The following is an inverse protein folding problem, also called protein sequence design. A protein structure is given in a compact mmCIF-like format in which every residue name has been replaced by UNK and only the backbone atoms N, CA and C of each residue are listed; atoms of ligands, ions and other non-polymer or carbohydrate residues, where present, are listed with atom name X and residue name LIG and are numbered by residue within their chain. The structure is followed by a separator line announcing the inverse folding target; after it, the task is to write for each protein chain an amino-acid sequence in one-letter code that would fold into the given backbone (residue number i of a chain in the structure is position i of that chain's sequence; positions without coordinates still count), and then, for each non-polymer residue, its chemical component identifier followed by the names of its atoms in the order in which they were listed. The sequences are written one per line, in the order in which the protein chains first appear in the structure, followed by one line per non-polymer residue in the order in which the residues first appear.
data_IF_076205642099
#
_entry.id   IF_076205642099
#
_cell.length_a   1.000
_cell.length_b   1.000
_cell.length_c   1.000
_cell.angle_alpha   90.00
_cell.angle_beta   90.00
_cell.angle_gamma   90.00
#
_symmetry.space_group_name_H-M   'P 1'
#
loop_
_entity.id
_entity.type
_entity.pdbx_description
1 polymer ?
#
# COMPACT_ATOMS: atom_id res chain seq x y z
N UNK A 1 -53.31 -33.75 -31.69
CA UNK A 1 -52.49 -33.65 -31.45
C UNK A 1 -51.89 -33.91 -29.80
N UNK A 2 -50.63 -34.45 -29.72
CA UNK A 2 -50.83 -35.52 -28.35
C UNK A 2 -50.44 -34.36 -26.82
N UNK A 3 -50.80 -34.83 -26.11
CA UNK A 3 -50.75 -33.74 -25.06
C UNK A 3 -49.20 -34.15 -24.22
N UNK A 4 -48.70 -35.14 -24.54
CA UNK A 4 -47.08 -35.14 -24.47
C UNK A 4 -45.92 -34.39 -25.01
N UNK A 5 -46.63 -33.79 -26.01
CA UNK A 5 -45.60 -32.44 -26.89
C UNK A 5 -45.34 -30.85 -26.28
N UNK A 6 -46.71 -31.06 -25.31
CA UNK A 6 -46.85 -29.71 -24.39
C UNK A 6 -46.38 -29.48 -23.69
N UNK A 7 -46.16 -30.80 -22.73
CA UNK A 7 -45.43 -30.90 -21.68
C UNK A 7 -43.99 -30.86 -21.51
N UNK A 8 -43.36 -31.34 -23.02
CA UNK A 8 -41.66 -30.99 -23.29
C UNK A 8 -41.27 -29.58 -23.22
N UNK A 9 -42.24 -28.88 -23.98
CA UNK A 9 -41.97 -27.86 -24.19
C UNK A 9 -41.91 -26.29 -23.07
N UNK A 10 -43.05 -26.72 -22.36
CA UNK A 10 -42.90 -26.16 -21.13
C UNK A 10 -41.86 -26.32 -19.72
N UNK A 11 -41.21 -27.74 -19.69
CA UNK A 11 -40.21 -27.98 -19.24
C UNK A 11 -39.03 -27.28 -19.13
N UNK A 12 -38.70 -27.07 -20.86
CA UNK A 12 -37.65 -26.94 -21.50
C UNK A 12 -37.44 -25.05 -21.68
N UNK A 13 -38.77 -24.66 -21.27
CA UNK A 13 -38.50 -22.92 -20.94
C UNK A 13 -38.47 -22.99 -19.45
N UNK A 14 -39.11 -23.51 -18.22
CA UNK A 14 -38.80 -23.93 -17.11
C UNK A 14 -37.31 -24.20 -16.65
N UNK A 15 -36.71 -24.92 -17.37
CA UNK A 15 -35.17 -25.58 -17.04
C UNK A 15 -34.34 -23.70 -18.07
N UNK A 16 -34.83 -23.42 -18.82
CA UNK A 16 -34.04 -22.29 -19.21
C UNK A 16 -34.00 -20.77 -18.56
N UNK A 17 -35.20 -20.88 -18.09
CA UNK A 17 -35.27 -19.70 -16.92
C UNK A 17 -34.82 -19.59 -15.59
N UNK A 18 -34.89 -20.98 -15.03
CA UNK A 18 -33.79 -20.94 -13.81
C UNK A 18 -32.41 -21.40 -14.23
N UNK A 19 -31.78 -21.35 -15.08
CA UNK A 19 -30.35 -21.08 -15.68
C UNK A 19 -29.97 -20.11 -15.81
N UNK A 20 -31.36 -19.23 -16.46
CA UNK A 20 -31.18 -17.29 -16.45
C UNK A 20 -30.89 -16.59 -14.85
N UNK A 21 -31.59 -17.43 -14.03
CA UNK A 21 -31.73 -16.42 -12.73
C UNK A 21 -30.46 -17.08 -12.02
N UNK A 22 -29.74 -18.26 -12.04
CA UNK A 22 -28.93 -18.97 -11.24
C UNK A 22 -27.92 -18.35 -11.51
N UNK A 23 -27.03 -17.24 -12.77
CA UNK A 23 -26.10 -16.63 -13.01
C UNK A 23 -25.57 -16.06 -11.65
N UNK A 24 -24.85 -16.36 -10.86
CA UNK A 24 -24.20 -15.04 -9.89
C UNK A 24 -23.62 -13.95 -10.66
N UNK A 25 -24.61 -13.15 -9.97
CA UNK A 25 -23.90 -11.76 -10.30
C UNK A 25 -22.32 -11.54 -9.93
N UNK A 26 -21.55 -11.14 -11.15
CA UNK A 26 -20.27 -11.21 -10.94
C UNK A 26 -20.28 -9.92 -10.19
N UNK A 27 -19.94 -9.10 -9.32
CA UNK A 27 -19.46 -8.35 -9.08
C UNK A 27 -18.78 -7.52 -9.50
N UNK A 28 -19.11 -6.33 -10.38
CA UNK A 28 -18.22 -5.51 -11.71
C UNK A 28 -16.71 -5.65 -10.45
N UNK A 29 -15.68 -6.15 -12.13
CA UNK A 29 -14.58 -5.58 -11.45
C UNK A 29 -14.22 -4.06 -11.10
N UNK A 30 -14.50 -3.26 -10.29
CA UNK A 30 -14.04 -2.12 -9.93
C UNK A 30 -12.62 -2.00 -9.39
N UNK A 31 -12.06 -1.97 -10.05
CA UNK A 31 -10.43 -1.03 -9.31
C UNK A 31 -9.79 -2.03 -9.18
N UNK A 32 -9.14 -1.97 -10.08
CA UNK A 32 -7.83 -3.15 -9.70
C UNK A 32 -6.56 -2.28 -9.05
N UNK A 33 -7.04 -1.19 -8.16
CA UNK A 33 -5.42 -0.66 -7.65
C UNK A 33 -5.47 -1.39 -6.43
N UNK A 34 -4.29 -0.94 -5.89
CA UNK A 34 -3.85 -1.44 -4.83
C UNK A 34 -4.55 -0.92 -3.64
N UNK A 35 -4.99 -2.32 -2.53
CA UNK A 35 -5.69 -2.04 -1.16
C UNK A 35 -5.32 -0.68 -0.56
N UNK A 36 -5.69 0.77 -0.80
CA UNK A 36 -5.59 1.71 0.30
C UNK A 36 -6.01 1.61 1.60
N UNK A 37 -5.06 1.20 2.13
CA UNK A 37 -5.14 1.49 4.09
C UNK A 37 -5.42 2.65 4.76
N UNK A 38 -6.25 2.59 5.43
CA UNK A 38 -6.23 4.07 5.85
C UNK A 38 -5.91 4.12 7.54
N UNK A 39 -5.82 5.05 7.77
CA UNK A 39 -5.13 5.42 9.21
C UNK A 39 -5.90 6.24 9.73
N UNK A 40 -7.21 6.65 10.63
CA UNK A 40 -7.72 7.74 10.24
C UNK A 40 -8.06 8.39 9.03
N UNK A 41 -7.59 9.54 8.76
CA UNK A 41 -8.15 10.30 7.45
C UNK A 41 -6.97 10.25 6.90
N UNK A 42 -5.94 9.54 7.21
CA UNK A 42 -4.63 9.89 6.32
C UNK A 42 -4.61 8.04 5.46
N UNK A 43 -4.56 8.00 4.19
CA UNK A 43 -4.51 6.65 3.71
C UNK A 43 -3.05 7.04 2.85
N UNK A 44 -2.84 5.36 2.36
CA UNK A 44 -1.93 5.03 1.02
C UNK A 44 -2.49 4.84 0.15
N UNK A 45 -2.27 5.07 -0.98
CA UNK A 45 -2.93 4.30 -2.08
C UNK A 45 -2.05 3.16 -2.26
N UNK A 46 -1.15 2.81 -2.18
CA UNK A 46 -0.28 1.20 -2.00
C UNK A 46 0.58 1.50 -1.05
N UNK A 47 0.12 0.69 0.48
CA UNK A 47 0.89 0.56 1.21
C UNK A 47 1.48 -0.89 1.42
N UNK A 48 1.85 -1.18 0.60
CA UNK A 48 3.19 -2.12 0.31
C UNK A 48 3.44 -2.42 -0.87
N UNK A 49 5.01 -2.85 -0.76
CA UNK A 49 5.70 -2.47 -2.87
C UNK A 49 6.93 -4.08 -1.98
N UNK A 50 6.83 -4.96 -3.19
CA UNK A 50 7.84 -6.11 -3.02
C UNK A 50 8.51 -5.29 -4.16
N UNK A 51 10.28 -5.04 -4.52
CA UNK A 51 11.38 -5.01 -5.02
C UNK A 51 11.35 -6.52 -5.49
N UNK A 52 11.23 -7.64 -5.24
CA UNK A 52 11.54 -8.86 -5.73
C UNK A 52 12.44 -9.34 -5.38
N UNK A 53 13.44 -9.88 -6.46
CA UNK A 53 14.89 -10.42 -5.86
C UNK A 53 16.10 -9.42 -6.21
N UNK A 54 16.40 -8.64 -5.45
CA UNK A 54 17.40 -7.75 -5.53
C UNK A 54 18.79 -8.16 -4.83
N UNK A 55 19.79 -7.74 -5.51
CA UNK A 55 21.07 -8.19 -5.47
C UNK A 55 21.92 -6.90 -4.24
N UNK A 56 22.65 -7.35 -3.18
CA UNK A 56 23.15 -6.73 -2.69
C UNK A 56 24.39 -6.04 -3.14
N UNK A 57 24.92 -6.26 -4.44
CA UNK A 57 26.20 -5.65 -4.85
C UNK A 57 25.02 -4.35 -5.88
N UNK A 58 24.11 -4.69 -6.14
CA UNK A 58 23.30 -3.78 -7.08
C UNK A 58 22.87 -2.17 -6.60
N UNK A 59 23.54 -2.09 -5.31
CA UNK A 59 23.05 -0.69 -4.86
C UNK A 59 21.98 -0.79 -4.16
N UNK A 60 21.77 0.38 -3.33
CA UNK A 60 20.63 1.15 -3.25
C UNK A 60 19.56 1.04 -3.89
N UNK A 61 17.59 0.65 -3.35
CA UNK A 61 16.30 0.67 -4.19
C UNK A 61 15.57 1.27 -3.57
N UNK A 62 15.06 1.92 -4.11
CA UNK A 62 14.02 3.47 -3.84
C UNK A 62 12.48 2.97 -4.42
N UNK A 63 11.36 3.16 -3.80
CA UNK A 63 10.09 3.06 -4.04
C UNK A 63 9.71 4.61 -3.41
N UNK A 64 8.24 5.04 -4.42
CA UNK A 64 7.75 6.22 -3.91
C UNK A 64 6.50 5.49 -3.69
N UNK A 65 6.16 5.86 -2.59
CA UNK A 65 4.29 5.64 -1.76
C UNK A 65 3.71 7.07 -1.90
N UNK A 66 2.47 7.28 -2.34
CA UNK A 66 1.46 8.67 -2.45
C UNK A 66 0.72 7.74 -1.28
N UNK A 67 0.47 8.86 -0.02
CA UNK A 67 -0.26 9.49 0.91
C UNK A 67 -0.94 10.22 0.89
N UNK A 68 -2.44 10.59 0.91
CA UNK A 68 -3.22 11.27 0.93
C UNK A 68 -4.33 11.59 1.98
N UNK A 69 -4.36 12.86 2.09
CA UNK A 69 -5.35 13.22 3.41
C UNK A 69 -6.88 13.41 2.91
N UNK A 70 -7.50 11.76 3.17
CA UNK A 70 -8.96 11.69 2.47
C UNK A 70 -10.18 12.63 3.57
N UNK A 71 -9.59 12.98 4.78
CA UNK A 71 -10.64 13.60 5.70
C UNK A 71 -11.11 15.09 5.06
N UNK A 72 -11.84 15.77 5.94
CA UNK A 72 -12.51 17.40 5.62
C UNK A 72 -11.85 17.95 6.53
N UNK A 73 -10.44 17.91 7.45
CA UNK A 73 -9.53 19.29 7.55
C UNK A 73 -8.43 18.75 7.91
N UNK A 74 -7.56 19.91 7.90
CA UNK A 74 -5.89 19.74 7.57
C UNK A 74 -5.53 18.58 8.55
N UNK A 75 -4.58 17.56 8.30
CA UNK A 75 -3.99 16.68 9.00
C UNK A 75 -2.27 17.11 9.15
N UNK A 76 -1.65 17.14 10.47
CA UNK A 76 -0.38 17.31 10.80
C UNK A 76 0.18 16.38 10.74
N UNK A 77 1.10 15.89 10.24
CA UNK A 77 2.19 14.46 9.96
C UNK A 77 2.98 15.03 11.07
N UNK A 78 3.60 14.73 12.61
CA UNK A 78 4.19 14.77 13.44
C UNK A 78 5.30 14.30 13.45
N UNK A 79 5.53 12.87 13.02
CA UNK A 79 7.10 12.21 13.00
C UNK A 79 6.79 11.32 11.38
N UNK A 80 8.13 10.90 11.20
CA UNK A 80 8.49 9.84 10.32
C UNK A 80 9.56 9.06 10.24
N UNK A 81 9.60 7.70 10.63
CA UNK A 81 10.56 6.89 10.95
C UNK A 81 10.74 5.17 10.39
N UNK A 82 11.60 4.46 10.50
CA UNK A 82 12.02 3.49 9.78
C UNK A 82 12.04 2.17 11.02
N UNK A 83 11.79 0.95 10.87
CA UNK A 83 11.78 0.16 11.31
C UNK A 83 13.28 -0.64 11.28
N UNK A 84 14.14 0.01 10.48
CA UNK A 84 16.14 -0.13 10.73
C UNK A 84 16.94 0.79 10.25
N UNK A 85 17.98 0.56 10.26
CA UNK A 85 18.72 1.53 10.21
C UNK A 85 19.24 1.39 8.42
N UNK A 86 18.98 0.16 7.45
CA UNK A 86 19.14 -0.16 6.30
C UNK A 86 18.06 0.65 5.95
N UNK A 87 17.10 1.51 6.38
CA UNK A 87 15.91 2.08 5.51
C UNK A 87 15.87 3.55 5.99
N UNK A 88 15.60 4.31 5.17
CA UNK A 88 15.04 5.70 4.94
C UNK A 88 14.25 6.35 4.42
N UNK A 89 13.50 7.36 5.05
CA UNK A 89 12.30 7.73 4.55
C UNK A 89 12.16 9.25 4.40
N UNK A 90 12.07 9.61 2.91
CA UNK A 90 11.89 11.38 2.73
C UNK A 90 10.37 11.06 2.35
N UNK A 91 10.02 12.35 3.02
CA UNK A 91 8.67 13.01 2.78
C UNK A 91 8.91 14.32 1.75
N UNK A 92 7.98 14.17 1.19
CA UNK A 92 7.81 15.29 -0.51
C UNK A 92 6.06 15.94 -0.26
N UNK A 93 6.11 17.04 0.11
CA UNK A 93 5.00 17.64 0.48
C UNK A 93 4.83 19.00 -1.25
N UNK A 94 4.20 18.72 -1.83
CA UNK A 94 4.54 20.20 -2.86
C UNK A 94 6.09 19.69 -3.60
N UNK A 95 6.79 20.97 -3.11
CA UNK A 95 7.98 21.55 -3.38
C UNK A 95 8.99 21.33 -2.29
N UNK A 96 8.32 20.77 -1.07
CA UNK A 96 9.29 20.88 0.05
C UNK A 96 9.58 19.02 0.37
N UNK A 97 10.93 19.32 0.61
CA UNK A 97 11.43 17.36 0.92
C UNK A 97 11.52 17.78 2.59
N UNK A 98 11.70 17.19 3.25
CA UNK A 98 11.68 16.84 4.87
C UNK A 98 12.60 15.01 5.43
N UNK A 99 13.70 14.93 5.45
CA UNK A 99 14.11 14.07 5.70
C UNK A 99 15.91 13.87 5.00
N UNK A 100 15.89 12.52 4.74
CA UNK A 100 15.90 11.37 5.41
C UNK A 100 15.58 10.94 6.89
N UNK A 101 14.77 10.23 7.04
CA UNK A 101 14.57 9.65 8.33
C UNK A 101 15.03 8.43 8.58
N UNK A 102 15.64 7.49 9.86
CA UNK A 102 15.60 6.66 9.81
C UNK A 102 15.12 5.55 10.99
N UNK A 103 15.89 4.87 11.45
CA UNK A 103 15.22 4.30 12.71
C UNK A 103 15.71 5.05 13.75
N UNK A 104 14.86 5.24 14.50
CA UNK A 104 15.13 5.65 15.95
C UNK A 104 16.06 5.15 16.88
N UNK A 105 17.33 6.21 17.35
CA UNK A 105 18.12 5.85 18.00
C UNK A 105 19.61 5.42 17.54
N UNK A 106 19.65 5.10 16.21
CA UNK A 106 20.67 5.15 15.01
C UNK A 106 20.68 6.63 14.63
N UNK A 107 20.46 7.71 14.80
CA UNK A 107 20.46 9.27 14.63
C UNK A 107 19.19 9.88 15.54
N UNK A 108 19.43 11.10 15.09
CA UNK A 108 17.83 11.96 15.63
C UNK A 108 16.94 11.81 14.70
N UNK A 109 15.80 11.62 15.20
CA UNK A 109 14.45 11.47 13.75
C UNK A 109 13.78 13.02 14.52
N UNK A 110 13.86 13.91 14.23
CA UNK A 110 13.18 15.20 14.09
C UNK A 110 11.58 14.87 14.49
N UNK A 111 11.31 15.79 15.66
CA UNK A 111 9.79 15.91 15.34
C UNK A 111 9.40 16.77 14.31
N UNK A 112 8.30 16.84 13.22
CA UNK A 112 8.00 17.44 12.45
C UNK A 112 6.65 18.24 12.36
N UNK A 113 6.72 19.20 12.00
CA UNK A 113 5.00 19.62 11.44
C UNK A 113 4.58 20.16 10.44
N UNK A 114 4.59 18.88 9.61
CA UNK A 114 4.41 19.44 8.03
C UNK A 114 2.68 19.00 7.68
N UNK A 115 2.07 19.79 7.72
CA UNK A 115 0.76 19.94 7.38
C UNK A 115 0.15 19.26 5.33
N UNK A 116 -0.61 18.72 6.09
CA UNK A 116 -1.50 18.03 4.81
C UNK A 116 -2.88 18.44 4.66
N UNK A 117 -3.20 19.39 3.59
CA UNK A 117 -4.67 19.66 3.56
C UNK A 117 -5.70 19.17 2.77
N UNK A 118 -7.06 18.96 3.12
CA UNK A 118 -7.94 18.13 3.14
C UNK A 118 -7.39 18.08 1.68
N UNK A 119 -7.63 16.27 0.98
CA UNK A 119 -7.55 15.92 -0.36
C UNK A 119 -5.99 16.38 -1.23
N UNK A 120 -4.69 16.47 0.02
CA UNK A 120 -4.12 16.82 -0.69
C UNK A 120 -3.00 15.43 -0.43
N UNK A 121 -2.04 15.37 -1.42
CA UNK A 121 -1.35 14.25 -1.27
C UNK A 121 0.19 14.41 -1.22
N UNK A 122 1.04 13.66 -0.39
CA UNK A 122 2.62 13.69 -0.39
C UNK A 122 3.06 12.16 -0.96
N UNK A 123 3.96 12.58 -1.23
CA UNK A 123 5.21 11.37 -1.54
C UNK A 123 5.67 10.86 -0.32
N UNK A 124 6.42 9.24 -0.52
CA UNK A 124 6.98 9.08 0.86
C UNK A 124 7.95 7.98 -0.16
N UNK A 125 9.28 8.66 -0.60
CA UNK A 125 10.57 8.01 -0.92
C UNK A 125 11.21 7.21 0.00
N UNK A 126 10.42 5.79 -0.26
CA UNK A 126 11.62 4.47 0.61
C UNK A 126 12.86 4.15 0.23
N UNK A 127 14.03 4.73 0.72
CA UNK A 127 15.22 3.63 0.05
C UNK A 127 15.75 2.52 1.26
N UNK A 128 15.65 1.35 0.38
CA UNK A 128 17.17 0.29 0.96
C UNK A 128 18.17 0.30 0.57
N UNK A 129 18.77 0.14 1.84
CA UNK A 129 20.38 -0.53 1.38
C UNK A 129 20.57 -2.08 1.70
N UNK A 130 20.52 -2.90 0.92
CA UNK A 130 20.83 -4.14 0.80
C UNK A 130 21.72 -4.75 1.78
N UNK A 131 23.16 -3.95 1.23
CA UNK A 131 24.09 -4.54 1.48
C UNK A 131 24.61 -4.15 2.63
N UNK A 132 23.68 -3.73 3.65
CA UNK A 132 23.94 -2.88 5.60
C UNK A 132 24.23 -3.81 6.55
N UNK A 133 23.97 -5.14 6.11
CA UNK A 133 24.24 -6.25 7.15
C UNK A 133 25.17 -7.52 6.77
N UNK A 134 25.51 -7.46 5.31
CA UNK A 134 26.45 -8.04 4.32
C UNK A 134 26.08 -9.50 4.03
N UNK A 135 26.72 -9.88 4.19
CA UNK A 135 26.42 -11.71 3.55
C UNK A 135 25.18 -12.45 4.91
N UNK A 136 25.04 -12.08 6.08
CA UNK A 136 23.91 -12.11 6.75
C UNK A 136 22.55 -11.34 6.60
N UNK A 137 22.45 -10.70 5.64
CA UNK A 137 20.87 -9.69 4.89
C UNK A 137 20.45 -10.44 3.98
N UNK A 138 21.24 -11.37 3.58
CA UNK A 138 20.92 -12.23 2.14
C UNK A 138 19.38 -13.20 2.49
N UNK A 139 18.21 -13.02 1.99
CA UNK A 139 17.24 -13.75 2.15
C UNK A 139 15.85 -12.71 2.22
N UNK A 140 14.58 -12.99 2.35
CA UNK A 140 13.61 -12.58 2.47
C UNK A 140 13.53 -11.57 3.71
N UNK A 141 13.25 -10.55 3.06
CA UNK A 141 13.10 -9.38 4.10
C UNK A 141 11.77 -8.46 4.43
N UNK A 142 11.18 -7.68 5.28
CA UNK A 142 10.08 -6.82 5.04
C UNK A 142 10.73 -5.50 5.84
N UNK A 143 10.60 -4.55 5.97
CA UNK A 143 10.67 -3.15 6.46
C UNK A 143 9.54 -1.96 6.53
N UNK A 144 9.24 -1.45 7.02
CA UNK A 144 7.95 -0.76 7.69
C UNK A 144 8.82 0.95 8.09
N UNK A 145 7.71 1.80 7.31
CA UNK A 145 7.99 2.93 7.41
C UNK A 145 7.17 2.94 8.07
N UNK A 146 6.77 4.65 9.55
CA UNK A 146 5.76 4.74 10.09
C UNK A 146 5.78 6.28 10.19
N UNK A 147 4.56 6.40 9.87
CA UNK A 147 3.98 8.24 10.13
C UNK A 147 3.06 8.50 10.85
N UNK A 148 3.53 9.05 11.98
CA UNK A 148 2.59 9.59 13.01
C UNK A 148 2.07 11.06 12.60
N UNK A 149 0.75 10.89 12.77
CA UNK A 149 -0.30 11.84 12.40
C UNK A 149 -1.23 12.53 13.46
N UNK A 150 -1.86 13.43 12.80
CA UNK A 150 -3.06 14.17 13.75
C UNK A 150 -4.54 13.46 14.15
N UNK A 151 -4.47 12.30 13.02
CA UNK A 151 -5.83 11.63 12.68
C UNK A 151 -6.24 10.61 13.44
N UNK A 152 -5.21 10.23 13.95
CA UNK A 152 -5.22 8.63 14.83
C UNK A 152 -3.77 8.12 14.51
N UNK A 153 -4.07 6.98 14.61
CA UNK A 153 -3.02 6.04 14.51
C UNK A 153 -2.09 6.36 13.57
N UNK A 154 -0.17 5.62 13.89
CA UNK A 154 0.25 5.93 12.94
C UNK A 154 0.18 4.97 11.22
N UNK A 155 0.11 5.95 9.89
CA UNK A 155 0.12 5.34 9.39
C UNK A 155 1.25 4.27 8.37
N UNK A 156 1.20 2.71 8.34
CA UNK A 156 2.03 2.17 7.85
C UNK A 156 2.47 1.76 6.60
N UNK A 157 3.14 1.76 6.03
CA UNK A 157 3.72 1.74 4.88
C UNK A 157 5.01 0.22 5.02
N UNK A 158 4.90 -0.53 3.94
CA UNK A 158 5.79 -1.77 4.02
C UNK A 158 6.83 -1.83 2.74
N UNK A 159 7.61 -2.34 2.90
CA UNK A 159 8.77 -2.93 1.76
C UNK A 159 9.19 -3.85 2.36
N UNK A 160 9.20 -5.01 1.33
CA UNK A 160 9.69 -5.95 1.67
C UNK A 160 10.91 -6.70 -0.14
N UNK A 161 11.48 -7.28 -0.29
CA UNK A 161 12.47 -7.83 -1.04
C UNK A 161 13.20 -9.19 -0.95
N UNK A 162 13.30 -9.81 -1.88
CA UNK A 162 14.53 -11.16 -1.56
C UNK A 162 15.88 -10.78 -1.88
N UNK A 163 16.54 -10.58 -1.03
CA UNK A 163 18.06 -10.10 -1.05
C UNK A 163 18.98 -11.03 -1.17
N UNK A 164 19.87 -11.28 -2.69
CA UNK A 164 20.70 -12.09 -2.95
C UNK A 164 21.88 -11.68 -2.59
N UNK A 165 22.75 -12.66 -2.65
CA UNK A 165 24.22 -12.12 -3.08
C UNK A 165 24.67 -11.21 -3.67
#
# INVERSE_FOLDING_TARGET
MNKTTITAIGAIIVLGAVIWFARPDSPDATDSGPPSVLSGALAAEESSFDFGAISMAGGNVARTLTIKNTGESPITITKVYTSCMCTTATLKIGERTVGPFGMPGHGLVPRIDEALEPKEEARVEVVFDPAAHGPAGVGRIERLVFIENSAGKPLELKISATVTP
#
